data_IF_038961403087
#
_entry.id   IF_038961403087
#
_cell.length_a   1.000
_cell.length_b   1.000
_cell.length_c   1.000
_cell.angle_alpha   90.00
_cell.angle_beta   90.00
_cell.angle_gamma   90.00
#
_symmetry.space_group_name_H-M   'P 1'
#
loop_
_entity.id
_entity.type
_entity.pdbx_description
1 polymer ?
#
# COMPACT_ATOMS: atom_id res chain seq x y z
N UNK A 1 -2.82 -14.11 3.78
CA UNK A 1 -3.01 -13.90 1.99
C UNK A 1 -2.17 -14.37 1.32
N UNK A 2 -2.08 -14.64 -0.43
CA UNK A 2 -0.71 -15.15 -0.70
C UNK A 2 -0.51 -13.52 -1.24
N UNK A 3 0.95 -13.52 -1.29
CA UNK A 3 2.07 -11.91 -1.71
C UNK A 3 1.37 -11.51 -3.06
N UNK A 4 1.21 -10.06 -2.89
CA UNK A 4 0.84 -9.30 -4.97
C UNK A 4 2.46 -9.15 -5.05
N UNK A 5 2.08 -9.26 -6.68
CA UNK A 5 3.16 -8.42 -7.38
C UNK A 5 2.95 -7.21 -6.95
N UNK A 6 3.94 -5.87 -7.21
CA UNK A 6 4.36 -4.46 -7.06
C UNK A 6 3.23 -3.88 -8.38
N UNK A 7 3.15 -4.69 -9.33
CA UNK A 7 2.05 -4.74 -10.43
C UNK A 7 1.04 -4.62 -10.04
N UNK A 8 0.74 -5.76 -9.42
CA UNK A 8 -0.95 -6.44 -9.27
C UNK A 8 -1.25 -5.21 -8.21
N UNK A 9 -0.33 -5.03 -7.09
CA UNK A 9 -0.76 -4.06 -5.91
C UNK A 9 -1.37 -2.69 -6.26
N UNK A 10 -0.73 -2.32 -7.33
CA UNK A 10 -0.66 -0.59 -7.86
C UNK A 10 -2.05 -0.87 -8.59
N UNK A 11 -2.25 -1.35 -9.46
CA UNK A 11 -3.59 -1.85 -10.28
C UNK A 11 -4.11 -1.49 -9.25
N UNK A 12 -4.62 -2.94 -7.77
CA UNK A 12 -5.87 -2.60 -7.16
C UNK A 12 -6.06 -1.27 -6.77
N UNK A 13 -5.17 -0.11 -6.17
CA UNK A 13 -4.61 0.68 -5.92
C UNK A 13 -5.33 1.89 -6.72
N UNK A 14 -5.36 1.51 -8.24
CA UNK A 14 -5.97 2.57 -9.42
C UNK A 14 -7.20 2.23 -9.50
N UNK A 15 -7.68 1.43 -9.61
CA UNK A 15 -9.11 0.53 -9.62
C UNK A 15 -9.77 1.41 -7.93
N UNK A 16 -9.21 1.41 -6.88
CA UNK A 16 -10.19 2.35 -6.00
C UNK A 16 -9.99 3.86 -6.03
N UNK A 17 -9.23 4.62 -7.69
CA UNK A 17 -8.94 6.09 -7.58
C UNK A 17 -7.77 6.08 -6.36
N UNK A 18 -6.82 5.42 -6.20
CA UNK A 18 -5.74 5.92 -5.36
C UNK A 18 -4.24 5.75 -6.47
N UNK A 19 -3.88 6.94 -6.80
CA UNK A 19 -2.94 6.67 -7.63
C UNK A 19 -1.48 6.58 -6.97
N UNK A 20 -0.22 5.92 -7.65
CA UNK A 20 0.59 5.57 -6.66
C UNK A 20 1.48 7.01 -6.58
N UNK A 21 1.16 8.20 -7.43
CA UNK A 21 1.41 9.51 -6.68
C UNK A 21 0.79 10.31 -5.21
N UNK A 22 -0.21 9.47 -5.19
CA UNK A 22 -1.11 10.01 -4.02
C UNK A 22 -0.57 9.67 -2.80
N UNK A 23 0.05 8.17 -3.02
CA UNK A 23 0.71 6.81 -1.94
C UNK A 23 2.30 7.53 -1.78
N UNK A 24 2.41 7.96 -2.68
CA UNK A 24 4.23 8.50 -2.80
C UNK A 24 4.06 10.38 -1.99
N UNK A 25 3.00 10.74 -1.83
CA UNK A 25 2.28 12.11 -1.52
C UNK A 25 2.24 11.97 -0.01
N UNK A 26 1.37 11.20 0.47
CA UNK A 26 1.27 10.52 1.60
C UNK A 26 2.53 10.28 3.16
N UNK A 27 3.26 9.59 2.07
CA UNK A 27 4.58 8.64 2.73
C UNK A 27 5.55 10.39 2.86
N UNK A 28 5.53 11.04 2.18
CA UNK A 28 5.85 12.62 2.12
C UNK A 28 5.73 12.94 4.07
N UNK A 29 4.27 13.05 4.11
CA UNK A 29 3.99 13.72 4.80
C UNK A 29 4.19 12.92 6.40
N UNK A 30 4.97 11.84 6.27
CA UNK A 30 5.33 11.07 7.45
C UNK A 30 5.92 12.08 8.44
N UNK A 31 6.38 12.55 9.75
CA UNK A 31 7.03 13.17 10.20
C UNK A 31 8.61 12.74 10.54
N UNK A 32 8.57 11.55 11.00
CA UNK A 32 9.61 10.42 11.57
C UNK A 32 10.41 10.26 10.25
N UNK A 33 11.66 10.63 10.09
CA UNK A 33 12.33 10.60 9.06
C UNK A 33 12.84 9.24 8.62
N UNK A 34 13.14 8.46 9.55
CA UNK A 34 13.53 7.54 9.50
C UNK A 34 12.42 6.59 9.12
N UNK A 35 10.75 6.60 9.57
CA UNK A 35 9.87 5.71 9.30
C UNK A 35 9.18 6.16 7.45
N UNK A 36 9.61 7.83 7.64
CA UNK A 36 9.50 7.92 5.82
C UNK A 36 10.71 6.81 5.48
N UNK A 37 11.40 7.29 5.40
CA UNK A 37 12.56 6.39 4.71
C UNK A 37 12.50 5.10 4.32
N UNK A 38 11.79 4.32 5.60
CA UNK A 38 11.50 2.90 5.57
C UNK A 38 10.30 2.59 4.61
N UNK A 39 9.57 3.45 4.98
CA UNK A 39 7.97 3.26 4.07
C UNK A 39 8.31 3.85 2.39
N UNK A 40 9.04 4.73 1.97
CA UNK A 40 9.72 5.10 0.83
C UNK A 40 10.60 3.81 0.20
N UNK A 41 10.83 2.95 0.91
CA UNK A 41 12.04 1.80 0.26
C UNK A 41 11.18 0.21 0.60
N UNK A 42 9.98 0.63 0.96
CA UNK A 42 8.73 -0.61 1.15
C UNK A 42 8.24 -0.49 0.20
N UNK A 43 7.63 1.18 -0.39
CA UNK A 43 6.91 1.11 -1.44
C UNK A 43 7.62 1.83 -2.94
N UNK A 44 8.54 1.79 -3.10
CA UNK A 44 9.16 1.80 -4.41
C UNK A 44 10.04 0.40 -4.93
N UNK A 45 10.96 -0.22 -3.76
CA UNK A 45 11.34 -1.25 -4.45
C UNK A 45 11.06 -2.40 -3.82
N UNK A 46 9.55 -2.95 -3.59
CA UNK A 46 8.69 -4.07 -3.15
C UNK A 46 9.53 -5.24 -3.89
N UNK A 47 10.32 -6.69 -3.33
CA UNK A 47 9.59 -8.02 -4.06
C UNK A 47 8.48 -7.86 -4.50
N UNK A 48 7.77 -8.10 -3.10
CA UNK A 48 6.60 -8.43 -3.47
C UNK A 48 5.86 -7.22 -2.10
N UNK A 49 4.81 -7.53 -2.02
CA UNK A 49 3.47 -6.53 -1.12
C UNK A 49 3.02 -7.60 -0.48
N UNK A 50 2.79 -7.62 1.24
CA UNK A 50 2.35 -8.78 1.92
C UNK A 50 1.42 -8.19 2.84
N UNK A 51 0.52 -8.64 2.48
CA UNK A 51 -1.36 -8.36 3.85
C UNK A 51 -0.50 -7.50 4.81
N UNK A 52 -0.17 -7.97 5.65
CA UNK A 52 0.69 -8.19 7.06
C UNK A 52 1.85 -6.82 7.13
N UNK A 53 2.29 -6.32 6.09
CA UNK A 53 3.29 -5.30 5.96
C UNK A 53 2.97 -4.36 6.72
N UNK A 54 3.83 -3.20 7.80
CA UNK A 54 3.05 -2.30 8.08
C UNK A 54 2.78 -1.45 7.25
N UNK A 55 3.73 -1.16 6.43
CA UNK A 55 3.49 -0.08 5.24
C UNK A 55 1.95 -0.36 4.56
N UNK A 56 1.20 -1.31 4.42
CA UNK A 56 0.03 -1.97 4.01
C UNK A 56 -1.21 -1.13 4.82
N UNK A 57 -1.19 -1.35 6.07
CA UNK A 57 -1.61 -0.85 7.52
C UNK A 57 -1.56 0.58 7.10
N UNK A 58 -0.60 1.13 7.15
CA UNK A 58 -0.20 2.70 6.81
C UNK A 58 -1.23 3.31 5.56
N UNK A 59 -0.49 2.54 4.22
CA UNK A 59 -1.47 2.94 3.08
C UNK A 59 -3.27 2.86 3.47
N UNK A 60 -3.69 1.94 4.21
CA UNK A 60 -5.03 2.28 5.08
C UNK A 60 -5.47 3.46 5.33
N UNK A 61 -5.05 3.66 6.78
CA UNK A 61 -5.18 4.63 7.25
C UNK A 61 -4.94 6.30 6.52
N UNK A 62 -4.54 6.41 5.39
CA UNK A 62 -3.56 7.34 4.32
C UNK A 62 -4.93 7.59 3.57
N UNK A 63 -5.71 6.77 3.00
CA UNK A 63 -6.57 7.03 2.39
C UNK A 63 -7.84 6.58 3.40
N UNK A 64 -8.13 6.19 4.35
CA UNK A 64 -9.25 5.99 5.36
C UNK A 64 -10.19 4.53 4.91
N UNK A 65 -9.32 3.99 4.35
CA UNK A 65 -9.48 2.31 4.08
C UNK A 65 -9.27 1.43 5.48
N UNK A 66 -10.61 0.68 5.53
CA UNK A 66 -10.24 0.07 6.91
C UNK A 66 -9.82 -1.23 6.40
N UNK A 67 -9.34 -2.17 7.52
CA UNK A 67 -8.39 -3.27 7.22
C UNK A 67 -8.99 -4.39 6.39
N UNK A 68 -10.69 -4.20 6.49
CA UNK A 68 -11.46 -5.36 5.83
C UNK A 68 -11.35 -4.70 4.40
N UNK A 69 -11.56 -3.51 4.07
CA UNK A 69 -11.69 -2.77 2.91
C UNK A 69 -10.07 -3.23 2.27
N UNK A 70 -8.81 -3.31 2.69
CA UNK A 70 -7.97 -3.68 1.95
C UNK A 70 -7.84 -5.28 1.72
N UNK A 71 -8.70 -6.03 3.08
CA UNK A 71 -8.38 -7.34 2.40
C UNK A 71 -9.78 -7.77 1.51
N UNK A 72 -10.49 -6.91 1.10
CA UNK A 72 -11.35 -7.18 0.29
C UNK A 72 -11.01 -6.70 -1.07
N UNK A 73 -9.76 -5.93 -0.94
CA UNK A 73 -9.13 -5.57 -2.18
C UNK A 73 -8.11 -6.97 -2.73
N UNK A 74 -7.45 -7.07 -1.79
CA UNK A 74 -6.89 -8.43 -2.21
C UNK A 74 -6.82 -9.57 -2.61
N UNK A 75 -8.55 -9.71 -2.35
CA UNK A 75 -9.11 -10.90 -2.28
C UNK A 75 -9.70 -10.64 -3.84
N UNK A 76 -9.93 -9.55 -4.71
CA UNK A 76 -10.59 -9.66 -5.51
C UNK A 76 -9.79 -9.69 -6.93
N UNK A 77 -8.33 -9.60 -6.42
CA UNK A 77 -7.18 -9.89 -7.59
C UNK A 77 -7.28 -11.49 -7.69
N UNK A 78 -7.35 -12.27 -6.18
CA UNK A 78 -7.38 -13.73 -6.45
C UNK A 78 -8.02 -14.57 -6.77
N UNK A 79 -9.30 -13.98 -7.48
CA UNK A 79 -10.23 -14.91 -7.60
C UNK A 79 -10.45 -14.37 -9.36
#
# INVERSE_FOLDING_TARGET
MAPLTPRMFRDILIDANIMPDDVTAAINQIADVKTRAKAFNAWEYPTQFIRTDPLIDQIGEFFNLTPEDIDNMWIGVLA
#
